data_IF_774956483357
#
_entry.id   IF_774956483357
#
_cell.length_a   1.000
_cell.length_b   1.000
_cell.length_c   1.000
_cell.angle_alpha   90.00
_cell.angle_beta   90.00
_cell.angle_gamma   90.00
#
_symmetry.space_group_name_H-M   'P 1'
#
loop_
_entity.id
_entity.type
_entity.pdbx_description
1 polymer ?
#
# COMPACT_ATOMS: atom_id res chain seq x y z
N UNK A 1 -15.58 -0.48 22.68
CA UNK A 1 -16.46 0.42 23.52
C UNK A 1 -16.56 1.32 22.58
N UNK A 2 -18.16 1.87 22.08
CA UNK A 2 -18.44 2.39 21.40
C UNK A 2 -17.83 3.79 22.32
N UNK A 3 -17.55 4.92 21.88
CA UNK A 3 -17.33 6.05 22.50
C UNK A 3 -18.06 6.85 21.84
N UNK A 4 -19.36 8.15 22.58
CA UNK A 4 -19.57 9.03 21.80
C UNK A 4 -19.08 10.00 21.74
N UNK A 5 -18.22 10.08 20.56
CA UNK A 5 -17.73 10.82 19.61
C UNK A 5 -18.06 12.68 19.73
N UNK A 6 -19.13 12.58 19.55
CA UNK A 6 -19.78 13.99 19.93
C UNK A 6 -20.43 13.97 21.40
N UNK A 7 -20.41 15.02 22.13
CA UNK A 7 -20.74 15.25 23.52
C UNK A 7 -21.18 16.89 23.64
N UNK A 8 -23.18 17.16 23.35
CA UNK A 8 -23.61 17.77 23.97
C UNK A 8 -23.54 19.06 22.50
N UNK A 9 -23.49 17.94 21.38
CA UNK A 9 -22.98 19.02 19.62
C UNK A 9 -21.77 19.17 19.71
N UNK A 10 -20.93 19.35 20.24
CA UNK A 10 -19.60 19.14 20.24
C UNK A 10 -19.00 17.90 20.27
N UNK A 11 -17.79 17.76 19.37
CA UNK A 11 -16.54 16.97 19.36
C UNK A 11 -16.10 16.83 20.14
N UNK A 12 -15.60 16.01 20.91
CA UNK A 12 -14.85 15.46 22.37
C UNK A 12 -13.47 16.62 22.22
N UNK A 13 -13.16 16.82 22.65
CA UNK A 13 -12.01 17.41 22.95
C UNK A 13 -10.58 16.51 22.46
N UNK A 14 -10.06 15.27 22.71
CA UNK A 14 -9.14 14.54 23.05
C UNK A 14 -9.61 13.80 21.00
N UNK A 15 -10.38 14.05 20.59
CA UNK A 15 -10.50 13.91 19.29
C UNK A 15 -9.91 14.68 18.27
N UNK A 16 -10.03 16.18 18.34
CA UNK A 16 -9.57 17.44 17.90
C UNK A 16 -8.38 16.94 17.29
N UNK A 17 -7.49 16.61 18.21
CA UNK A 17 -5.66 16.40 17.56
C UNK A 17 -5.88 15.58 16.79
N UNK A 18 -6.49 14.26 16.89
CA UNK A 18 -6.73 13.61 15.57
C UNK A 18 -7.04 13.59 14.31
N UNK A 19 -8.47 14.39 14.25
CA UNK A 19 -9.04 14.91 13.42
C UNK A 19 -8.42 16.05 12.30
N UNK A 20 -7.30 16.91 12.94
CA UNK A 20 -6.84 17.75 12.48
C UNK A 20 -5.58 16.90 11.82
N UNK A 21 -5.01 15.91 12.26
CA UNK A 21 -3.70 15.53 11.87
C UNK A 21 -4.23 14.68 10.46
N UNK A 22 -5.67 13.97 10.36
CA UNK A 22 -6.07 13.43 9.22
C UNK A 22 -6.73 13.99 8.54
N UNK A 23 -7.23 15.49 8.75
CA UNK A 23 -7.54 16.34 7.80
C UNK A 23 -6.40 16.96 6.82
N UNK A 24 -5.00 17.46 7.53
CA UNK A 24 -3.95 18.16 7.22
C UNK A 24 -2.80 17.25 7.41
N UNK A 25 -2.17 15.78 7.03
CA UNK A 25 -1.42 15.59 8.01
C UNK A 25 0.10 16.10 6.61
N UNK A 26 1.01 15.82 6.95
CA UNK A 26 2.41 16.25 6.92
C UNK A 26 3.12 15.03 6.01
N UNK A 27 2.33 13.89 6.47
CA UNK A 27 2.98 12.71 5.58
C UNK A 27 1.67 11.29 5.95
N UNK A 28 1.08 10.76 4.63
CA UNK A 28 0.21 9.97 4.58
C UNK A 28 0.54 9.05 3.79
N UNK A 29 0.16 7.59 4.27
CA UNK A 29 0.67 6.70 3.95
C UNK A 29 -1.19 6.14 3.61
N UNK A 30 -1.69 6.04 2.70
CA UNK A 30 -2.85 5.33 2.33
C UNK A 30 -3.40 4.38 1.85
N UNK A 31 -4.16 3.50 2.56
CA UNK A 31 -4.07 1.69 1.78
C UNK A 31 -5.76 1.59 1.66
N UNK A 32 -6.16 0.60 0.83
CA UNK A 32 -7.06 0.37 -0.27
C UNK A 32 -7.08 -1.32 0.11
N UNK A 33 -7.71 -2.04 0.31
CA UNK A 33 -7.72 -2.99 0.23
C UNK A 33 -9.17 -3.59 -0.47
N UNK A 34 -9.11 -4.31 -1.50
CA UNK A 34 -10.04 -4.54 -2.11
C UNK A 34 -10.60 -5.86 -1.83
N UNK A 35 -11.78 -6.74 -1.43
CA UNK A 35 -11.78 -7.97 -1.48
C UNK A 35 -13.62 -8.03 -1.73
N UNK A 36 -13.45 -9.90 -2.13
CA UNK A 36 -15.03 -9.86 -2.90
C UNK A 36 -16.16 -9.16 -2.03
N UNK A 37 -16.06 -9.57 -0.21
CA UNK A 37 -16.62 -8.72 0.54
C UNK A 37 -17.11 -7.08 0.83
N UNK A 38 -16.25 -6.59 0.12
CA UNK A 38 -15.97 -4.98 0.02
C UNK A 38 -14.79 -4.26 -0.15
N UNK A 39 -14.69 -2.88 0.30
CA UNK A 39 -13.64 -2.44 0.38
C UNK A 39 -12.97 -1.79 2.09
N UNK A 40 -12.17 -1.92 2.16
CA UNK A 40 -11.53 -1.76 3.25
C UNK A 40 -10.83 -0.42 2.90
N UNK A 41 -10.61 0.67 4.45
CA UNK A 41 -9.33 1.85 4.08
C UNK A 41 -8.83 1.84 5.07
N UNK A 42 -7.24 1.96 4.97
CA UNK A 42 -6.54 2.55 6.12
C UNK A 42 -5.70 3.43 5.82
N UNK A 43 -5.52 4.50 7.02
CA UNK A 43 -4.79 5.81 6.31
C UNK A 43 -4.01 5.28 7.60
N UNK A 44 -2.59 6.26 7.54
CA UNK A 44 -1.58 6.25 8.60
C UNK A 44 -1.25 7.23 8.42
N UNK A 45 -1.08 8.32 9.23
CA UNK A 45 -0.89 9.97 9.09
C UNK A 45 0.07 10.47 10.13
N UNK A 46 1.03 11.04 9.55
CA UNK A 46 1.70 11.96 10.94
C UNK A 46 1.51 13.67 10.48
N UNK A 47 1.47 14.27 11.64
CA UNK A 47 1.68 15.44 11.99
C UNK A 47 1.95 16.08 12.73
N UNK A 48 3.56 17.00 12.89
CA UNK A 48 4.55 16.71 13.61
C UNK A 48 4.87 15.37 14.52
N UNK A 49 4.87 15.55 15.70
CA UNK A 49 5.21 14.35 16.26
C UNK A 49 3.89 13.13 16.64
N UNK A 50 2.42 13.46 16.21
CA UNK A 50 1.27 13.06 16.69
C UNK A 50 1.59 11.72 14.77
N UNK A 51 1.07 10.66 15.66
CA UNK A 51 0.94 9.54 14.33
C UNK A 51 -0.19 9.17 14.69
N UNK A 52 -1.29 8.58 13.65
CA UNK A 52 -2.84 8.63 13.90
C UNK A 52 -3.12 6.99 12.72
N UNK A 53 -3.56 6.24 13.02
CA UNK A 53 -3.84 4.96 12.02
C UNK A 53 -5.12 5.10 12.03
N UNK A 54 -5.77 5.61 11.40
CA UNK A 54 -7.55 5.29 11.17
C UNK A 54 -7.46 4.02 10.29
N UNK A 55 -8.86 3.26 10.30
CA UNK A 55 -9.36 2.00 9.88
C UNK A 55 -10.79 2.77 9.42
N UNK A 56 -11.21 2.11 7.88
CA UNK A 56 -12.68 2.41 7.76
C UNK A 56 -13.42 0.60 6.97
N UNK A 57 -14.12 0.32 7.29
CA UNK A 57 -14.95 -0.74 7.03
C UNK A 57 -16.35 -0.49 6.70
N UNK A 58 -17.53 -0.21 5.84
CA UNK A 58 -18.44 -0.34 5.81
C UNK A 58 -18.34 1.29 6.53
N UNK A 59 -19.66 1.18 7.33
CA UNK A 59 -19.74 2.73 8.30
C UNK A 59 -18.85 2.86 9.49
N UNK A 60 -18.06 1.85 9.69
CA UNK A 60 -17.39 1.80 11.28
C UNK A 60 -16.15 2.18 10.57
N UNK A 61 -15.52 3.42 11.75
CA UNK A 61 -14.67 3.81 11.24
C UNK A 61 -14.27 3.96 12.85
N UNK A 62 -12.33 3.49 12.80
CA UNK A 62 -11.87 3.67 14.47
C UNK A 62 -10.28 4.15 14.30
N UNK A 63 -9.85 4.51 15.19
CA UNK A 63 -8.66 5.51 15.24
C UNK A 63 -7.65 4.88 16.34
N UNK A 64 -6.28 4.78 15.89
CA UNK A 64 -5.33 4.05 17.06
C UNK A 64 -4.07 5.49 17.16
N UNK A 65 -3.92 6.29 17.81
CA UNK A 65 -2.22 6.37 18.19
C UNK A 65 -1.57 5.69 18.05
N UNK A 66 -0.61 5.51 17.58
CA UNK A 66 0.89 5.45 17.79
C UNK A 66 1.75 6.11 18.19
N UNK A 67 2.36 5.60 19.47
CA UNK A 67 2.67 6.45 21.01
C UNK A 67 4.50 6.05 20.79
N UNK A 68 5.12 7.30 21.26
CA UNK A 68 6.61 6.94 20.83
C UNK A 68 6.78 7.70 19.96
N UNK A 69 8.65 7.31 19.61
CA UNK A 69 9.17 7.85 18.32
C UNK A 69 8.77 6.89 17.51
N UNK A 70 8.13 7.23 16.58
CA UNK A 70 7.31 6.48 15.39
C UNK A 70 8.38 6.74 14.34
N UNK A 71 9.20 5.21 13.74
CA UNK A 71 9.75 5.39 12.84
C UNK A 71 8.53 4.99 11.52
N UNK A 72 9.14 4.99 10.00
CA UNK A 72 8.18 4.53 8.95
C UNK A 72 8.09 3.48 9.26
N UNK A 73 9.00 2.21 9.84
CA UNK A 73 8.79 0.57 9.68
C UNK A 73 7.59 0.46 11.09
N UNK A 74 7.69 1.28 11.92
CA UNK A 74 6.48 1.00 12.92
C UNK A 74 5.16 1.44 12.80
N UNK A 75 5.19 2.52 11.45
CA UNK A 75 3.72 2.80 11.08
C UNK A 75 3.62 1.74 10.03
N UNK A 76 4.60 1.47 8.99
CA UNK A 76 4.45 0.68 7.84
C UNK A 76 3.93 -0.89 8.32
N UNK A 77 4.22 -1.11 9.54
CA UNK A 77 4.00 -2.37 10.32
C UNK A 77 2.57 -2.40 11.01
N UNK A 78 2.39 -1.12 11.37
CA UNK A 78 1.08 -1.08 11.69
C UNK A 78 -0.10 -0.95 10.84
N UNK A 79 0.22 -0.39 9.62
CA UNK A 79 -0.62 -0.19 8.57
C UNK A 79 -0.64 -1.96 8.12
N UNK A 80 -0.20 -2.64 7.87
CA UNK A 80 0.19 -4.38 7.10
C UNK A 80 -0.59 -4.85 7.82
N UNK A 81 -0.52 -4.86 9.45
CA UNK A 81 -1.03 -5.87 10.02
C UNK A 81 -2.78 -5.55 10.46
N UNK A 82 -2.85 -4.54 9.14
CA UNK A 82 -4.37 -4.53 8.71
C UNK A 82 -4.93 -5.26 7.67
N UNK A 83 -4.16 -6.10 7.21
CA UNK A 83 -3.90 -6.85 6.02
C UNK A 83 -4.47 -8.84 6.10
N UNK A 84 -5.00 -9.07 5.91
CA UNK A 84 -5.53 -10.60 5.61
C UNK A 84 -4.08 -11.23 5.13
N UNK A 85 -3.80 -11.97 6.69
CA UNK A 85 -2.64 -13.26 6.83
C UNK A 85 -2.72 -14.41 5.69
N UNK A 86 -1.81 -14.19 4.66
CA UNK A 86 -1.94 -15.00 3.82
C UNK A 86 -0.69 -15.70 3.26
N UNK A 87 -0.15 -17.25 3.15
CA UNK A 87 1.39 -17.55 3.33
C UNK A 87 2.22 -16.60 1.98
N UNK A 88 3.26 -15.99 1.72
CA UNK A 88 3.78 -16.20 0.38
C UNK A 88 3.43 -16.61 -0.76
N UNK A 89 3.30 -16.52 -1.59
CA UNK A 89 3.25 -17.18 -3.14
C UNK A 89 4.68 -17.73 -3.35
N UNK A 90 5.00 -19.27 -3.38
CA UNK A 90 5.89 -19.84 -4.33
C UNK A 90 6.54 -19.21 -5.59
N UNK A 91 7.22 -17.89 -5.88
CA UNK A 91 7.11 -17.50 -7.00
C UNK A 91 9.13 -16.73 -6.65
N UNK A 92 9.39 -16.89 -8.26
CA UNK A 92 10.71 -15.85 -8.09
C UNK A 92 10.55 -14.77 -8.14
N UNK A 93 11.53 -13.69 -7.65
CA UNK A 93 11.24 -12.32 -8.23
C UNK A 93 11.15 -12.21 -9.59
N UNK A 94 10.54 -10.96 -10.08
CA UNK A 94 10.14 -10.91 -11.31
C UNK A 94 10.13 -9.38 -11.46
N UNK A 95 10.90 -8.75 -12.32
CA UNK A 95 11.56 -7.20 -12.01
C UNK A 95 11.15 -6.87 -13.41
N UNK A 96 10.43 -5.64 -13.95
CA UNK A 96 9.59 -5.19 -15.29
C UNK A 96 9.52 -3.69 -15.22
N UNK A 97 9.72 -3.03 -16.39
CA UNK A 97 9.36 -1.31 -16.10
C UNK A 97 7.53 -1.27 -15.71
N UNK A 98 7.32 -0.61 -14.82
CA UNK A 98 5.84 -0.38 -13.62
C UNK A 98 4.87 -0.22 -14.56
N UNK A 99 5.01 0.64 -16.05
CA UNK A 99 3.62 1.02 -16.64
C UNK A 99 3.83 -0.06 -17.60
N UNK A 100 4.57 -1.35 -18.12
CA UNK A 100 4.52 -2.21 -19.16
C UNK A 100 3.68 -3.68 -18.35
N UNK A 101 4.06 -3.45 -17.10
CA UNK A 101 3.79 -4.60 -16.17
C UNK A 101 2.29 -4.21 -15.92
N UNK A 102 2.17 -3.23 -15.39
CA UNK A 102 0.67 -2.81 -15.19
C UNK A 102 -0.29 -3.05 -16.52
N UNK A 103 -0.05 -2.38 -17.64
CA UNK A 103 -0.76 -2.93 -18.86
C UNK A 103 -0.61 -4.08 -19.41
N UNK A 104 0.12 -4.92 -19.04
CA UNK A 104 0.28 -6.01 -18.98
C UNK A 104 -1.06 -7.10 -18.52
N UNK A 105 -1.10 -6.81 -17.04
CA UNK A 105 -2.10 -7.51 -16.45
C UNK A 105 -3.31 -6.45 -16.10
N UNK A 106 -3.94 -5.96 -16.91
CA UNK A 106 -4.83 -4.78 -17.21
C UNK A 106 -6.08 -5.64 -18.17
N UNK A 107 -7.01 -5.95 -17.72
CA UNK A 107 -8.14 -6.37 -18.54
C UNK A 107 -7.37 -7.96 -19.22
N UNK A 108 -6.92 -8.45 -18.60
CA UNK A 108 -6.78 -9.94 -18.59
C UNK A 108 -6.78 -10.84 -17.40
N UNK A 109 -7.57 -11.81 -17.77
CA UNK A 109 -8.01 -13.03 -16.59
C UNK A 109 -7.83 -14.58 -16.55
N UNK A 110 -7.62 -14.68 -17.81
CA UNK A 110 -6.97 -16.07 -18.64
C UNK A 110 -5.50 -15.88 -18.37
N UNK A 111 -5.20 -17.26 -17.68
CA UNK A 111 -3.82 -17.41 -17.15
C UNK A 111 -2.73 -17.89 -18.37
N UNK A 112 -2.97 -18.41 -19.55
CA UNK A 112 -2.12 -18.40 -20.82
C UNK A 112 -2.28 -17.27 -21.12
N UNK A 113 -2.92 -16.26 -21.45
CA UNK A 113 -3.01 -14.66 -22.10
C UNK A 113 -1.92 -13.96 -21.22
N UNK A 114 -2.33 -13.67 -19.46
CA UNK A 114 -1.36 -13.45 -18.85
C UNK A 114 0.38 -14.03 -19.03
N UNK A 115 0.41 -15.05 -18.61
CA UNK A 115 1.62 -15.86 -19.12
C UNK A 115 2.27 -15.11 -20.87
N UNK A 116 1.71 -14.99 -21.37
CA UNK A 116 1.95 -14.59 -23.19
C UNK A 116 2.82 -13.31 -22.80
N UNK A 117 1.67 -12.10 -22.39
CA UNK A 117 2.16 -10.72 -22.07
C UNK A 117 3.13 -10.62 -20.68
N UNK A 118 3.50 -11.36 -19.74
CA UNK A 118 4.28 -11.47 -18.86
C UNK A 118 5.76 -11.88 -19.82
N UNK A 119 5.56 -12.31 -20.63
CA UNK A 119 7.01 -13.24 -21.58
C UNK A 119 7.19 -12.38 -22.36
N UNK A 120 6.32 -11.20 -23.05
CA UNK A 120 7.07 -10.09 -23.83
C UNK A 120 7.71 -9.53 -22.95
N UNK A 121 7.72 -8.97 -21.83
CA UNK A 121 8.06 -8.52 -21.09
C UNK A 121 9.85 -8.73 -20.66
N UNK A 122 9.69 -9.84 -21.53
CA UNK A 122 11.40 -10.54 -21.24
C UNK A 122 11.65 -11.56 -19.94
N UNK A 123 10.50 -11.87 -19.05
CA UNK A 123 10.35 -12.84 -17.96
C UNK A 123 10.63 -14.46 -18.73
N UNK A 124 11.26 -15.01 -17.95
CA UNK A 124 11.23 -16.27 -18.54
C UNK A 124 9.91 -17.13 -18.14
N UNK A 125 9.91 -18.07 -19.34
CA UNK A 125 8.36 -19.08 -19.64
C UNK A 125 8.19 -19.54 -18.62
N UNK A 126 8.86 -20.16 -17.25
CA UNK A 126 8.31 -20.95 -16.24
C UNK A 126 7.54 -19.66 -15.45
N UNK A 127 8.59 -18.79 -14.91
CA UNK A 127 8.32 -17.73 -14.13
C UNK A 127 6.74 -17.10 -15.03
N UNK A 128 6.68 -16.79 -15.91
CA UNK A 128 5.78 -16.35 -16.73
C UNK A 128 4.42 -17.32 -16.37
N UNK A 129 4.71 -18.31 -16.54
CA UNK A 129 3.39 -19.26 -16.46
C UNK A 129 2.85 -19.22 -15.09
N UNK A 130 4.07 -19.10 -14.25
CA UNK A 130 3.89 -19.70 -12.76
C UNK A 130 2.84 -17.86 -12.09
N UNK A 131 3.47 -16.67 -12.56
CA UNK A 131 2.32 -15.62 -12.44
C UNK A 131 1.54 -15.63 -13.15
N UNK A 132 1.17 -15.92 -14.43
CA UNK A 132 0.11 -15.97 -15.16
C UNK A 132 -0.93 -16.48 -14.12
N UNK A 133 -0.67 -17.84 -13.99
CA UNK A 133 -1.72 -18.62 -13.09
C UNK A 133 -1.86 -18.37 -11.98
N UNK A 134 -1.16 -17.37 -11.40
CA UNK A 134 -1.48 -16.95 -10.00
C UNK A 134 -2.39 -15.80 -10.27
N UNK A 135 -2.26 -14.63 -10.85
CA UNK A 135 -2.78 -13.52 -11.38
C UNK A 135 -4.09 -13.81 -11.79
N UNK A 136 -4.30 -14.77 -12.64
CA UNK A 136 -5.56 -15.51 -13.03
C UNK A 136 -6.71 -16.01 -11.50
N UNK A 137 -6.07 -16.48 -10.69
CA UNK A 137 -6.90 -16.66 -9.43
C UNK A 137 -6.75 -16.08 -8.06
N UNK A 138 -6.43 -14.27 -8.96
CA UNK A 138 -6.63 -13.23 -7.79
C UNK A 138 -7.86 -13.29 -7.03
N UNK A 139 -8.06 -13.46 -5.99
CA UNK A 139 -9.18 -12.90 -4.99
C UNK A 139 -9.03 -11.79 -4.80
N UNK A 140 -8.21 -10.85 -4.43
CA UNK A 140 -8.45 -9.56 -3.83
C UNK A 140 -6.70 -8.83 -4.00
N UNK A 141 -7.03 -7.47 -3.95
CA UNK A 141 -5.99 -7.15 -3.54
C UNK A 141 -5.32 -5.52 -2.75
N UNK A 142 -4.84 -5.36 -2.41
CA UNK A 142 -4.59 -4.01 -1.76
C UNK A 142 -3.68 -3.15 -2.74
N UNK A 143 -3.77 -1.62 -2.61
CA UNK A 143 -2.80 -0.91 -3.10
C UNK A 143 -2.62 0.33 -1.77
N UNK A 144 -1.08 0.29 -1.88
CA UNK A 144 -0.54 1.36 -0.86
C UNK A 144 -0.04 2.40 -1.85
N UNK A 145 -0.44 3.82 -1.17
CA UNK A 145 0.25 5.23 -2.07
C UNK A 145 0.75 5.98 -0.50
N UNK A 146 1.58 6.88 -1.26
CA UNK A 146 2.33 7.61 -0.01
C UNK A 146 2.09 9.19 -0.66
N UNK A 147 1.28 10.00 -0.13
CA UNK A 147 1.20 11.72 -0.14
C UNK A 147 2.22 12.18 0.45
N UNK A 148 2.91 13.20 0.51
CA UNK A 148 2.97 14.17 1.47
C UNK A 148 2.70 15.56 1.30
N UNK A 149 3.08 16.41 2.21
CA UNK A 149 2.82 17.47 1.83
C UNK A 149 4.01 18.75 1.47
N UNK A 150 4.25 19.20 0.31
CA UNK A 150 5.30 19.77 -0.13
C UNK A 150 5.18 21.34 0.15
N UNK A 151 6.17 21.99 0.89
CA UNK A 151 6.56 22.44 1.70
C UNK A 151 5.52 24.16 1.99
N UNK A 152 6.17 25.37 2.14
CA UNK A 152 5.63 26.19 2.25
C UNK A 152 4.24 26.70 1.67
N UNK A 153 4.19 26.42 0.41
CA UNK A 153 2.62 26.33 -0.57
C UNK A 153 1.52 25.47 -0.51
N UNK A 154 1.77 24.58 0.50
CA UNK A 154 0.49 23.47 1.39
C UNK A 154 0.29 22.88 0.17
N UNK A 155 0.91 22.47 -0.95
CA UNK A 155 0.23 21.61 -1.84
C UNK A 155 0.65 19.89 -1.56
N UNK A 156 -0.25 19.07 -1.61
CA UNK A 156 0.06 17.98 -1.26
C UNK A 156 0.44 16.75 -2.62
N UNK A 157 1.91 16.42 -2.41
CA UNK A 157 2.75 15.33 -3.50
C UNK A 157 2.09 13.93 -3.20
N UNK A 158 1.81 13.69 -4.37
CA UNK A 158 1.91 11.92 -4.55
C UNK A 158 3.13 11.12 -5.17
N UNK A 159 3.67 10.56 -4.32
CA UNK A 159 4.57 9.13 -4.87
C UNK A 159 4.54 8.79 -6.00
N UNK A 160 4.64 9.23 -7.60
CA UNK A 160 4.65 8.34 -9.13
C UNK A 160 4.06 6.94 -9.18
N UNK A 161 4.63 6.35 -8.12
CA UNK A 161 4.07 4.62 -7.77
C UNK A 161 3.49 4.19 -6.45
N UNK A 162 2.89 2.78 -6.81
CA UNK A 162 1.57 2.63 -5.35
C UNK A 162 2.79 1.35 -5.04
N UNK A 163 2.71 0.45 -3.80
CA UNK A 163 2.57 -0.89 -3.35
C UNK A 163 1.35 -1.66 -4.07
N UNK A 164 1.57 -2.33 -4.53
CA UNK A 164 0.45 -3.62 -4.69
C UNK A 164 1.17 -4.59 -3.83
N UNK A 165 -0.41 -5.63 -3.22
CA UNK A 165 -0.54 -6.72 -2.71
C UNK A 165 -1.79 -7.94 -2.76
N UNK A 166 -1.32 -8.82 -4.22
CA UNK A 166 -2.41 -9.45 -4.50
C UNK A 166 -2.43 -10.71 -3.89
N UNK A 167 -3.78 -10.99 -3.46
CA UNK A 167 -3.92 -12.24 -2.62
C UNK A 167 -4.98 -12.72 -3.58
N UNK A 168 -3.75 -14.35 -4.00
CA UNK A 168 -4.27 -15.44 -4.97
C UNK A 168 -4.26 -16.74 -4.51
N UNK A 169 -4.57 -17.57 -4.86
CA UNK A 169 -5.11 -18.71 -4.46
C UNK A 169 -3.57 -19.94 -4.70
N UNK A 170 -2.83 -19.10 -5.21
CA UNK A 170 -1.19 -19.76 -5.07
C UNK A 170 -0.26 -18.85 -3.31
N UNK A 171 -1.30 -17.89 -3.15
CA UNK A 171 -0.23 -17.05 -1.73
C UNK A 171 -0.27 -15.77 -2.47
N UNK A 172 0.38 -14.93 -1.43
CA UNK A 172 0.34 -13.49 -1.39
C UNK A 172 1.64 -13.18 -2.25
N UNK A 173 1.43 -11.71 -3.20
CA UNK A 173 2.66 -11.91 -4.31
C UNK A 173 2.47 -9.87 -4.04
N UNK A 174 4.04 -9.71 -3.33
CA UNK A 174 3.87 -7.83 -3.51
C UNK A 174 4.67 -7.39 -4.84
N UNK A 175 4.06 -6.29 -5.31
CA UNK A 175 4.55 -5.31 -6.13
C UNK A 175 5.38 -4.08 -5.41
N UNK A 176 6.60 -4.06 -5.53
CA UNK A 176 7.67 -3.15 -4.87
C UNK A 176 7.55 -1.88 -6.03
N UNK A 177 7.58 -1.07 -5.60
CA UNK A 177 8.49 0.12 -7.06
C UNK A 177 9.67 0.45 -6.20
N UNK A 178 10.48 1.01 -7.76
CA UNK A 178 11.77 1.42 -7.61
C UNK A 178 11.84 2.16 -8.91
N UNK A 179 13.17 2.91 -8.71
CA UNK A 179 13.83 3.77 -9.44
C UNK A 179 14.77 3.53 -10.19
N UNK A 180 14.81 3.80 -11.72
CA UNK A 180 16.38 3.81 -12.27
C UNK A 180 16.99 4.91 -11.83
N UNK A 181 18.46 5.12 -12.45
CA UNK A 181 19.08 6.10 -12.39
C UNK A 181 18.57 7.42 -13.10
N UNK A 182 17.73 7.23 -14.31
CA UNK A 182 17.19 7.75 -15.26
C UNK A 182 16.18 8.25 -15.05
N UNK A 183 15.11 7.67 -13.64
CA UNK A 183 13.91 8.03 -13.40
C UNK A 183 13.08 7.72 -13.50
N UNK A 184 13.07 6.51 -14.58
CA UNK A 184 12.33 4.94 -14.94
C UNK A 184 11.91 4.64 -13.53
N UNK A 185 10.50 4.49 -13.48
CA UNK A 185 9.68 3.49 -12.31
C UNK A 185 10.06 1.99 -12.99
N UNK A 186 10.26 1.19 -12.51
CA UNK A 186 10.42 -0.19 -12.41
C UNK A 186 9.41 -0.54 -11.19
N UNK A 187 9.34 -2.07 -11.40
CA UNK A 187 8.78 -3.40 -10.06
C UNK A 187 8.77 -4.14 -9.74
N UNK A 188 9.06 -4.88 -8.87
CA UNK A 188 10.03 -6.34 -8.70
C UNK A 188 8.31 -7.01 -7.94
N UNK A 189 7.46 -7.81 -8.67
CA UNK A 189 6.95 -8.97 -8.60
C UNK A 189 7.67 -10.25 -7.57
N UNK A 190 6.94 -10.03 -6.33
CA UNK A 190 8.10 -11.14 -5.21
C UNK A 190 7.14 -11.75 -4.50
N UNK A 191 7.29 -13.18 -3.48
CA UNK A 191 6.53 -13.32 -2.57
C UNK A 191 6.59 -12.35 -1.20
N UNK A 192 5.31 -11.91 -0.57
CA UNK A 192 4.82 -11.21 0.36
C UNK A 192 4.62 -11.55 1.43
N UNK A 193 5.87 -12.06 2.68
CA UNK A 193 5.46 -11.88 3.52
C UNK A 193 5.46 -10.15 4.34
N UNK A 194 4.62 -10.34 5.34
CA UNK A 194 4.25 -8.86 5.82
C UNK A 194 5.75 -8.02 6.00
N UNK A 195 6.84 -8.56 5.95
CA UNK A 195 8.46 -8.21 5.98
C UNK A 195 8.49 -7.12 4.79
N UNK A 196 8.06 -8.33 3.95
CA UNK A 196 8.09 -7.53 2.23
C UNK A 196 7.56 -6.72 2.10
N UNK A 197 6.28 -6.61 2.66
CA UNK A 197 5.73 -5.59 2.25
C UNK A 197 6.06 -3.94 3.08
N UNK A 198 6.38 -4.64 3.89
CA UNK A 198 6.79 -3.34 4.98
C UNK A 198 8.14 -2.72 4.15
N UNK A 199 8.95 -3.29 3.56
CA UNK A 199 10.13 -2.72 2.87
C UNK A 199 10.20 -2.37 1.63
N UNK A 200 9.13 -2.45 0.57
CA UNK A 200 8.13 -2.03 -0.08
C UNK A 200 7.84 -0.48 -0.11
N UNK A 201 7.01 -0.34 1.31
CA UNK A 201 6.27 0.67 1.37
C UNK A 201 7.97 2.08 1.79
N UNK A 202 8.64 1.01 2.55
CA UNK A 202 9.92 2.07 2.69
C UNK A 202 10.26 2.19 1.36
N UNK A 203 10.58 1.80 0.15
CA UNK A 203 10.97 2.07 -0.93
C UNK A 203 9.89 2.91 -1.90
N UNK A 204 8.48 2.72 -1.56
CA UNK A 204 7.78 3.78 -2.15
C UNK A 204 8.07 4.94 -1.29
N UNK A 205 8.16 4.98 0.21
CA UNK A 205 8.48 6.39 0.56
C UNK A 205 10.11 7.24 -0.08
N UNK A 206 10.93 6.66 0.43
CA UNK A 206 12.21 6.89 -0.57
C UNK A 206 11.95 7.49 -1.85
N UNK A 207 11.17 6.69 -2.53
CA UNK A 207 10.54 7.20 -4.13
C UNK A 207 10.71 9.25 -3.84
N UNK A 208 9.63 9.30 -2.87
CA UNK A 208 9.27 10.59 -2.48
C UNK A 208 10.29 12.07 -2.70
N UNK A 209 11.38 11.42 -2.66
CA UNK A 209 12.60 12.09 -1.85
C UNK A 209 11.83 12.81 -0.66
N UNK A 210 11.52 12.64 0.33
CA UNK A 210 10.86 13.08 1.71
C UNK A 210 10.86 12.17 2.88
N UNK A 211 11.54 12.03 3.69
CA UNK A 211 11.54 11.46 4.69
C UNK A 211 10.23 11.25 5.69
N UNK A 212 9.99 10.55 6.49
CA UNK A 212 8.64 10.34 6.95
C UNK A 212 8.64 11.33 8.75
N UNK A 213 10.22 11.17 8.88
CA UNK A 213 10.38 11.63 10.08
C UNK A 213 10.65 12.99 10.14
N UNK A 214 10.80 13.67 8.67
CA UNK A 214 11.26 15.04 8.78
C UNK A 214 9.87 16.02 8.69
#
# INVERSE_FOLDING_TARGET
MSRNLIVAGDVQPDLVPLLKALHRPDRELAMRLVTPDGTARFTAVRRGSLNVLARRVGDDISFRVLNGSVELQDVASALVAGLPHIRPADIEPVVAPLQELSESLSGAYDSTALADRIRLLGVESQAAMLLGAAFASREAFAEIVHYALADDVGRISRTPAAVAVFYTKRGRIVAAPSASPSGQLWTTLKPASDHAVVQAIGRLVELSNQEWGE
#
